data_IF_689426526888
#
_entry.id   IF_689426526888
#
_cell.length_a   1.000
_cell.length_b   1.000
_cell.length_c   1.000
_cell.angle_alpha   90.00
_cell.angle_beta   90.00
_cell.angle_gamma   90.00
#
_symmetry.space_group_name_H-M   'P 1'
#
loop_
_entity.id
_entity.type
_entity.pdbx_description
1 polymer ?
#
# COMPACT_ATOMS: atom_id res chain seq x y z
N UNK A 1 34.60 -12.30 -8.47
CA UNK A 1 34.90 -10.79 -8.50
C UNK A 1 33.19 -10.29 -8.09
N UNK A 2 33.64 -9.58 -7.00
CA UNK A 2 32.03 -8.75 -6.33
C UNK A 2 32.24 -8.06 -7.41
N UNK A 3 30.46 -8.15 -7.94
CA UNK A 3 30.21 -7.24 -8.63
C UNK A 3 29.87 -5.69 -8.46
N UNK A 4 30.53 -4.91 -9.05
CA UNK A 4 29.88 -3.09 -8.70
C UNK A 4 28.71 -2.64 -8.44
N UNK A 5 27.91 -2.90 -7.84
CA UNK A 5 26.55 -2.65 -7.53
C UNK A 5 26.32 -1.22 -7.93
N UNK A 6 26.59 -0.92 -9.58
CA UNK A 6 25.43 0.86 -9.60
C UNK A 6 24.13 0.87 -9.45
N UNK A 7 24.33 1.73 -8.51
CA UNK A 7 22.67 1.23 -7.98
C UNK A 7 21.73 2.21 -8.76
N UNK A 8 21.83 2.57 -9.78
CA UNK A 8 20.49 3.41 -11.00
C UNK A 8 21.19 3.56 -12.11
N UNK A 9 20.08 2.43 -12.71
CA UNK A 9 20.68 2.56 -14.27
C UNK A 9 19.57 4.12 -14.89
N UNK A 10 19.05 4.97 -14.45
CA UNK A 10 17.94 5.64 -14.79
C UNK A 10 18.10 6.90 -13.33
N UNK A 11 18.92 6.62 -12.89
CA UNK A 11 19.16 7.67 -11.40
C UNK A 11 18.50 7.55 -10.84
N UNK A 12 17.45 9.04 -9.93
CA UNK A 12 16.88 8.86 -9.14
C UNK A 12 15.26 8.60 -9.37
N UNK A 13 14.95 8.40 -10.91
CA UNK A 13 13.70 8.32 -11.30
C UNK A 13 13.35 6.68 -10.89
N UNK A 14 13.94 6.24 -10.98
CA UNK A 14 12.82 4.06 -10.52
C UNK A 14 12.57 4.40 -9.34
N UNK A 15 13.74 5.05 -8.11
CA UNK A 15 13.15 5.03 -6.68
C UNK A 15 12.06 6.09 -6.77
N UNK A 16 11.64 6.89 -7.61
CA UNK A 16 11.01 8.04 -7.06
C UNK A 16 9.78 7.70 -7.81
N UNK A 17 9.78 7.05 -8.53
CA UNK A 17 8.43 6.27 -9.34
C UNK A 17 7.91 5.27 -8.19
N UNK A 18 8.93 4.40 -7.81
CA UNK A 18 8.70 3.08 -7.07
C UNK A 18 8.00 3.94 -5.74
N UNK A 19 8.26 4.69 -4.94
CA UNK A 19 7.75 5.60 -3.82
C UNK A 19 6.24 6.14 -4.31
N UNK A 20 6.09 6.77 -5.20
CA UNK A 20 4.97 7.32 -5.97
C UNK A 20 3.90 6.18 -6.15
N UNK A 21 3.81 5.23 -6.52
CA UNK A 21 3.31 3.92 -6.88
C UNK A 21 3.36 3.64 -5.45
N UNK A 22 3.75 3.56 -4.46
CA UNK A 22 3.18 2.68 -2.85
C UNK A 22 2.09 3.99 -2.36
N UNK A 23 2.98 4.96 -2.67
CA UNK A 23 1.56 6.47 -1.92
C UNK A 23 0.56 6.12 -2.87
N UNK A 24 0.88 6.19 -4.23
CA UNK A 24 -0.78 5.93 -4.75
C UNK A 24 -1.40 4.91 -3.88
N UNK A 25 -1.01 3.43 -4.13
CA UNK A 25 -1.52 2.59 -3.52
C UNK A 25 -2.16 2.67 -2.31
N UNK A 26 -1.27 2.77 -1.62
CA UNK A 26 -1.23 3.42 0.37
C UNK A 26 -2.71 4.46 -0.14
N UNK A 27 -2.53 5.81 -0.44
CA UNK A 27 -3.54 7.03 -0.52
C UNK A 27 -4.70 6.23 -1.05
N UNK A 28 -4.93 5.36 -2.36
CA UNK A 28 -6.29 4.88 -2.39
C UNK A 28 -6.82 3.74 -1.45
N UNK A 29 -5.96 2.89 -1.01
CA UNK A 29 -5.89 2.00 -0.14
C UNK A 29 -7.52 2.50 0.97
N UNK A 30 -6.23 3.51 1.44
CA UNK A 30 -6.82 4.20 2.93
C UNK A 30 -7.84 4.76 2.95
N UNK A 31 -8.62 5.50 1.59
CA UNK A 31 -9.96 5.64 1.45
C UNK A 31 -10.74 5.08 1.23
N UNK A 32 -10.45 4.18 0.72
CA UNK A 32 -11.43 2.70 0.78
C UNK A 32 -12.08 2.40 2.06
N UNK A 33 -10.69 2.01 2.37
CA UNK A 33 -10.87 1.42 3.98
C UNK A 33 -11.66 2.51 4.47
N UNK A 34 -10.92 3.26 4.82
CA UNK A 34 -11.95 4.84 5.51
C UNK A 34 -13.34 4.54 5.15
N UNK A 35 -13.72 4.69 3.67
CA UNK A 35 -15.41 4.61 3.06
C UNK A 35 -15.94 3.27 3.62
N UNK A 36 -15.51 2.58 3.99
CA UNK A 36 -16.40 1.15 4.35
C UNK A 36 -16.18 0.99 5.68
N UNK A 37 -15.48 1.88 6.84
CA UNK A 37 -15.65 2.31 8.26
C UNK A 37 -16.84 3.21 8.17
N UNK A 38 -17.30 4.15 7.64
CA UNK A 38 -18.00 5.29 7.59
C UNK A 38 -19.49 4.95 6.62
N UNK A 39 -19.48 4.03 6.04
CA UNK A 39 -21.08 3.88 5.37
C UNK A 39 -21.62 2.89 5.66
N UNK A 40 -23.00 2.89 6.55
CA UNK A 40 -23.77 1.71 6.75
C UNK A 40 -24.22 0.39 5.50
N UNK A 41 -24.42 1.74 4.41
CA UNK A 41 -25.50 1.03 3.56
C UNK A 41 -25.12 0.55 1.78
N UNK A 42 -23.25 1.06 2.43
CA UNK A 42 -22.51 0.86 0.70
C UNK A 42 -22.19 -0.74 1.42
N UNK A 43 -21.55 -1.26 -0.52
CA UNK A 43 -20.99 -2.35 -0.04
C UNK A 43 -19.64 -2.80 0.86
N UNK A 44 -19.52 -2.84 1.70
CA UNK A 44 -18.43 -2.84 2.90
C UNK A 44 -17.32 -3.70 2.21
N UNK A 45 -17.96 -5.03 1.93
CA UNK A 45 -16.64 -6.16 1.50
C UNK A 45 -16.19 -5.52 0.14
N UNK A 46 -16.80 -4.86 -0.27
CA UNK A 46 -16.19 -4.27 -1.93
C UNK A 46 -15.32 -3.42 -1.61
N UNK A 47 -15.05 -2.62 -1.29
CA UNK A 47 -14.86 -1.43 -0.84
C UNK A 47 -13.30 -1.93 0.38
N UNK A 48 -13.34 -3.03 0.72
CA UNK A 48 -12.29 -3.60 1.93
C UNK A 48 -11.19 -4.02 0.75
N UNK A 49 -11.77 -5.10 0.02
CA UNK A 49 -11.77 -5.69 -1.24
C UNK A 49 -10.81 -4.91 -2.27
N UNK A 50 -11.29 -3.60 -2.49
CA UNK A 50 -11.10 -2.82 -3.68
C UNK A 50 -9.46 -2.02 -2.89
N UNK A 51 -9.21 -2.06 -1.47
CA UNK A 51 -8.69 -0.90 -0.70
C UNK A 51 -6.94 -1.82 -0.57
N UNK A 52 -7.76 -3.07 -0.61
CA UNK A 52 -6.78 -4.01 -0.13
C UNK A 52 -5.20 -4.20 -1.53
N UNK A 53 -6.56 -4.74 -2.49
CA UNK A 53 -6.13 -4.79 -4.04
C UNK A 53 -5.30 -3.45 -4.36
N UNK A 54 -5.52 -2.74 -4.15
CA UNK A 54 -4.96 -1.47 -3.91
C UNK A 54 -3.60 -1.15 -3.41
N UNK A 55 -3.88 -1.70 -2.06
CA UNK A 55 -2.55 -1.60 -1.26
C UNK A 55 -1.51 -2.53 -2.02
N UNK A 56 -1.73 -4.13 -2.08
CA UNK A 56 -1.07 -4.61 -2.45
C UNK A 56 -0.45 -4.83 -3.83
N UNK A 57 -1.21 -4.31 -4.78
CA UNK A 57 -0.70 -3.44 -6.55
C UNK A 57 0.36 -2.56 -5.79
N UNK A 58 -0.12 -2.08 -4.72
CA UNK A 58 1.15 -0.72 -5.19
C UNK A 58 2.15 -0.88 -4.33
N UNK A 59 2.51 -1.78 -3.52
CA UNK A 59 3.74 -2.12 -2.63
C UNK A 59 4.47 -2.84 -4.01
N UNK A 60 3.30 -4.37 -4.40
CA UNK A 60 3.99 -4.98 -5.43
C UNK A 60 4.57 -4.11 -6.83
N UNK A 61 3.99 -2.94 -7.25
CA UNK A 61 4.55 -2.64 -8.12
C UNK A 61 5.54 -1.76 -7.39
N UNK A 62 6.10 -1.23 -6.63
CA UNK A 62 6.77 -0.43 -5.88
C UNK A 62 7.80 -1.30 -6.04
N UNK A 63 7.77 -2.46 -5.52
CA UNK A 63 8.80 -3.78 -5.14
C UNK A 63 9.53 -3.89 -6.60
N UNK A 64 9.19 -4.26 -7.50
CA UNK A 64 9.19 -4.86 -9.32
C UNK A 64 9.58 -3.01 -9.81
N UNK A 65 9.21 -2.26 -9.86
CA UNK A 65 10.18 -1.21 -10.42
C UNK A 65 11.25 -0.65 -9.89
N UNK A 66 11.21 -0.94 -8.12
CA UNK A 66 12.78 -0.76 -7.93
C UNK A 66 13.64 -1.13 -8.50
N UNK A 67 13.27 -2.95 -8.31
CA UNK A 67 13.83 -3.92 -8.64
C UNK A 67 14.69 -3.74 -10.09
N UNK A 68 13.78 -3.22 -10.98
CA UNK A 68 14.08 -3.09 -12.43
C UNK A 68 15.37 -1.78 -12.26
N UNK A 69 15.38 -0.81 -11.76
CA UNK A 69 16.36 0.07 -11.23
C UNK A 69 17.68 -0.47 -10.88
N UNK A 70 17.36 -1.92 -10.30
CA UNK A 70 18.75 -2.01 -9.83
C UNK A 70 19.16 -3.44 -10.75
N UNK A 71 20.42 -3.27 -11.37
CA UNK A 71 21.28 -3.75 -12.25
C UNK A 71 22.83 -4.10 -11.53
N UNK A 72 22.61 -5.69 -11.81
CA UNK A 72 24.20 -6.00 -12.01
C UNK A 72 25.12 -5.91 -13.31
N UNK A 73 26.09 -5.03 -13.27
CA UNK A 73 26.47 -5.30 -14.22
C UNK A 73 26.81 -6.52 -14.91
N UNK A 74 27.53 -7.55 -14.77
CA UNK A 74 27.76 -8.50 -15.06
C UNK A 74 26.81 -9.78 -16.31
N UNK A 75 25.54 -9.57 -15.54
CA UNK A 75 24.55 -10.32 -15.82
C UNK A 75 23.20 -10.05 -16.14
N UNK A 76 22.30 -10.40 -17.06
CA UNK A 76 21.18 -10.38 -17.08
C UNK A 76 20.46 -10.84 -16.11
N UNK A 77 19.24 -10.15 -15.60
CA UNK A 77 18.43 -10.96 -14.74
C UNK A 77 17.25 -11.22 -15.22
N UNK A 78 16.61 -12.40 -15.31
CA UNK A 78 15.57 -12.93 -15.77
C UNK A 78 14.33 -13.06 -15.04
N UNK A 79 13.17 -13.23 -14.97
CA UNK A 79 12.36 -12.96 -13.81
C UNK A 79 10.86 -14.40 -14.10
N UNK A 80 11.01 -15.62 -13.23
CA UNK A 80 10.03 -16.29 -13.00
C UNK A 80 8.66 -15.83 -13.28
N UNK A 81 7.57 -15.92 -14.05
CA UNK A 81 6.44 -15.10 -14.38
C UNK A 81 5.44 -15.76 -13.03
N UNK A 82 5.46 -17.27 -12.47
CA UNK A 82 4.85 -17.42 -11.91
C UNK A 82 4.93 -17.35 -10.11
N UNK A 83 6.46 -17.42 -9.95
CA UNK A 83 6.79 -16.59 -8.71
C UNK A 83 6.21 -14.96 -8.38
N UNK A 84 6.68 -14.48 -9.70
CA UNK A 84 5.89 -12.63 -9.71
C UNK A 84 4.42 -12.75 -9.47
N UNK A 85 3.63 -13.49 -10.05
CA UNK A 85 2.38 -13.76 -9.74
C UNK A 85 2.12 -14.04 -8.68
N UNK A 86 2.41 -15.20 -7.70
CA UNK A 86 2.43 -15.54 -6.63
C UNK A 86 2.70 -14.82 -5.37
N UNK A 87 3.68 -13.46 -5.71
CA UNK A 87 4.43 -12.57 -5.11
C UNK A 87 2.89 -11.20 -5.00
N UNK A 88 2.39 -11.35 -6.26
CA UNK A 88 1.20 -10.48 -5.95
C UNK A 88 -0.14 -10.83 -5.27
N UNK A 89 -0.28 -12.20 -5.70
CA UNK A 89 -1.51 -12.41 -4.87
C UNK A 89 -1.24 -12.75 -3.25
N UNK A 90 0.17 -13.26 -2.85
CA UNK A 90 0.47 -12.80 -1.76
C UNK A 90 0.47 -11.61 -0.39
N UNK A 91 0.93 -10.44 -1.86
CA UNK A 91 0.12 -9.26 -0.96
C UNK A 91 -0.87 -8.72 -1.01
N UNK A 92 -1.89 -9.17 -1.84
CA UNK A 92 -3.45 -8.62 -1.86
C UNK A 92 -4.18 -9.85 -1.30
N UNK A 93 -3.56 -10.91 -0.77
CA UNK A 93 -4.14 -11.72 0.16
C UNK A 93 -3.52 -11.35 1.63
N UNK A 94 -2.30 -11.11 1.97
CA UNK A 94 -2.09 -10.55 3.15
C UNK A 94 -2.50 -9.36 4.17
N UNK A 95 -2.31 -8.23 2.92
CA UNK A 95 -2.95 -6.59 3.24
C UNK A 95 -4.51 -7.31 3.28
N UNK A 96 -5.50 -8.10 2.70
CA UNK A 96 -6.87 -8.10 2.51
C UNK A 96 -6.81 -8.74 4.10
N UNK A 97 -6.29 -9.73 4.06
CA UNK A 97 -6.46 -10.43 5.67
C UNK A 97 -5.97 -9.22 6.78
N UNK A 98 -4.56 -8.41 6.92
CA UNK A 98 -4.87 -7.16 7.66
C UNK A 98 -5.63 -6.87 7.81
N UNK A 99 -6.52 -6.28 6.84
CA UNK A 99 -7.45 -4.88 6.74
C UNK A 99 -8.82 -5.56 7.56
N UNK A 100 -8.93 -7.07 6.45
CA UNK A 100 -10.46 -7.33 7.28
C UNK A 100 -10.04 -8.07 8.66
N UNK A 101 -9.23 -7.91 9.69
CA UNK A 101 -9.13 -7.94 10.82
C UNK A 101 -9.12 -6.98 11.45
N UNK A 102 -8.90 -5.88 11.07
CA UNK A 102 -8.65 -4.36 11.82
C UNK A 102 -10.19 -4.16 11.67
N UNK A 103 -10.71 -4.29 10.44
CA UNK A 103 -12.06 -3.96 10.46
C UNK A 103 -13.67 -4.76 10.60
N UNK A 104 -12.91 -5.64 11.81
CA UNK A 104 -13.88 -6.16 12.56
C UNK A 104 -14.38 -5.07 13.85
N UNK A 105 -15.64 -5.38 14.25
CA UNK A 105 -16.00 -4.46 15.15
C UNK A 105 -15.63 -4.85 16.79
N UNK A 106 -15.24 -5.95 16.80
CA UNK A 106 -14.87 -6.72 17.83
C UNK A 106 -13.11 -6.63 18.11
N UNK A 107 -12.86 -6.04 17.13
CA UNK A 107 -11.29 -5.68 17.22
C UNK A 107 -10.98 -5.02 18.47
N UNK A 108 -10.46 -5.85 19.47
CA UNK A 108 -10.30 -5.60 21.00
C UNK A 108 -8.43 -4.85 20.22
N UNK A 109 -7.76 -3.68 21.81
CA UNK A 109 -6.60 -3.26 21.60
C UNK A 109 -5.51 -4.31 20.75
N UNK A 110 -5.93 -5.87 20.84
CA UNK A 110 -4.87 -6.84 20.54
C UNK A 110 -4.97 -7.27 19.04
N UNK A 111 -5.74 -6.63 18.08
CA UNK A 111 -6.61 -6.88 16.92
C UNK A 111 -5.12 -6.20 15.73
N UNK A 112 -4.56 -4.93 16.68
CA UNK A 112 -3.74 -4.37 15.70
C UNK A 112 -2.64 -4.79 15.60
N UNK A 113 -1.65 -5.26 16.71
CA UNK A 113 -0.54 -5.96 16.93
C UNK A 113 -0.55 -7.52 15.92
N UNK A 114 -1.43 -7.96 16.29
CA UNK A 114 -1.28 -9.25 15.34
C UNK A 114 -1.86 -9.24 13.97
N UNK A 115 -2.72 -8.06 13.76
CA UNK A 115 -2.97 -7.74 11.70
C UNK A 115 -1.72 -7.07 11.35
N UNK A 116 -1.08 -6.47 12.03
CA UNK A 116 -0.02 -5.38 11.85
C UNK A 116 1.56 -6.90 11.62
N UNK A 117 1.36 -7.83 12.27
CA UNK A 117 2.52 -8.77 12.49
C UNK A 117 2.13 -9.45 11.27
N UNK A 118 0.90 -10.06 11.17
CA UNK A 118 0.72 -10.78 9.63
C UNK A 118 0.82 -10.07 8.41
N UNK A 119 0.17 -8.86 8.41
CA UNK A 119 0.28 -8.12 7.16
C UNK A 119 1.93 -7.68 6.80
N UNK A 120 2.63 -7.62 7.98
CA UNK A 120 4.19 -7.25 7.93
C UNK A 120 4.82 -8.39 7.56
N UNK A 121 4.74 -9.49 7.90
CA UNK A 121 5.28 -10.44 7.28
C UNK A 121 5.24 -11.56 6.53
N UNK A 122 3.84 -10.84 6.14
CA UNK A 122 3.00 -11.19 4.33
C UNK A 122 3.82 -10.44 3.42
N UNK A 123 3.92 -9.37 3.77
CA UNK A 123 4.95 -8.13 2.96
C UNK A 123 6.55 -8.08 2.43
N UNK A 124 6.70 -8.48 3.83
CA UNK A 124 8.59 -9.31 3.73
C UNK A 124 8.29 -10.99 2.86
N UNK A 125 7.33 -11.39 3.19
CA UNK A 125 7.34 -12.86 2.18
C UNK A 125 7.24 -12.35 1.08
N UNK A 126 6.18 -11.56 0.53
CA UNK A 126 6.33 -11.26 -1.18
C UNK A 126 7.64 -10.24 -1.63
N UNK A 127 8.25 -9.70 -0.87
CA UNK A 127 9.33 -8.89 -1.05
C UNK A 127 10.06 -10.23 -1.32
N UNK A 128 10.22 -11.15 -0.78
CA UNK A 128 11.56 -12.34 -0.80
C UNK A 128 11.37 -13.40 -1.90
N UNK A 129 9.82 -13.37 -2.26
CA UNK A 129 9.57 -14.09 -2.91
C UNK A 129 9.79 -13.68 -4.67
N UNK A 130 9.32 -12.19 -4.68
CA UNK A 130 9.76 -11.34 -5.63
C UNK A 130 11.08 -11.63 -6.16
N UNK A 131 12.01 -11.51 -5.19
CA UNK A 131 13.81 -11.64 -4.78
C UNK A 131 14.12 -13.20 -5.47
N UNK A 132 13.37 -14.04 -5.17
CA UNK A 132 13.60 -15.69 -5.33
C UNK A 132 12.71 -15.61 -7.01
N UNK A 133 12.08 -14.84 -7.53
CA UNK A 133 12.00 -14.91 -9.00
C UNK A 133 12.91 -14.52 -9.77
N UNK A 134 13.85 -14.11 -9.22
CA UNK A 134 14.75 -13.33 -9.94
C UNK A 134 15.98 -14.34 -10.50
N UNK A 135 16.07 -14.76 -12.09
CA UNK A 135 17.04 -16.08 -12.47
C UNK A 135 18.63 -14.70 -12.29
N UNK A 136 19.62 -14.96 -12.23
CA UNK A 136 20.64 -14.35 -12.61
C UNK A 136 21.88 -15.13 -12.42
N UNK A 137 22.69 -15.27 -13.29
CA UNK A 137 24.04 -16.18 -12.94
C UNK A 137 25.37 -15.85 -11.70
N UNK A 138 24.71 -16.48 -10.86
CA UNK A 138 25.03 -16.10 -9.79
C UNK A 138 24.24 -16.24 -8.17
N UNK A 139 24.78 -16.36 -7.23
CA UNK A 139 24.34 -16.58 -5.99
C UNK A 139 24.13 -14.98 -5.10
N UNK A 140 22.68 -15.47 -4.57
CA UNK A 140 22.29 -14.28 -4.30
C UNK A 140 22.46 -14.37 -2.33
N UNK A 141 23.77 -14.39 -1.19
CA UNK A 141 24.06 -14.24 0.08
C UNK A 141 23.36 -12.75 0.78
N UNK A 142 22.66 -13.40 2.04
CA UNK A 142 21.65 -12.59 2.05
C UNK A 142 22.43 -12.28 3.60
N UNK A 143 22.72 -11.07 4.17
CA UNK A 143 22.88 -11.09 5.60
C UNK A 143 21.68 -11.52 6.64
N UNK A 144 21.56 -12.31 7.43
CA UNK A 144 20.42 -12.83 8.42
C UNK A 144 20.37 -11.82 9.11
N UNK A 145 21.61 -10.61 9.22
CA UNK A 145 20.66 -9.59 10.47
C UNK A 145 19.67 -8.22 9.79
N UNK A 146 20.65 -7.77 8.57
CA UNK A 146 19.61 -6.93 7.77
C UNK A 146 18.45 -7.29 7.15
N UNK A 147 18.12 -8.73 6.84
CA UNK A 147 16.73 -9.64 6.91
C UNK A 147 15.79 -9.17 7.55
N UNK A 148 16.46 -9.89 9.23
CA UNK A 148 15.22 -9.61 10.03
C UNK A 148 14.99 -8.35 10.63
N UNK A 149 16.17 -7.22 10.03
CA UNK A 149 16.04 -5.76 10.23
C UNK A 149 14.57 -5.17 9.12
N UNK A 150 14.50 -5.88 7.83
CA UNK A 150 14.02 -5.22 6.80
C UNK A 150 12.63 -5.96 7.53
N UNK A 151 12.58 -6.96 7.79
CA UNK A 151 11.13 -8.17 8.58
C UNK A 151 10.87 -6.80 9.73
N UNK A 152 11.05 -6.68 10.40
CA UNK A 152 11.19 -5.64 11.31
C UNK A 152 10.58 -4.05 11.11
N UNK A 153 10.88 -3.65 10.09
CA UNK A 153 10.45 -2.70 9.79
C UNK A 153 9.09 -2.87 8.56
N UNK A 154 9.25 -3.63 8.07
CA UNK A 154 8.16 -4.31 7.48
C UNK A 154 6.55 -4.55 8.22
N UNK A 155 6.93 -5.29 9.68
CA UNK A 155 5.39 -5.37 10.84
C UNK A 155 5.46 -3.50 11.43
N UNK A 156 6.51 -3.10 11.35
CA UNK A 156 6.54 -1.74 12.32
C UNK A 156 5.46 -0.71 11.62
N UNK A 157 6.00 -0.99 9.83
CA UNK A 157 5.49 0.03 8.63
C UNK A 157 3.80 -0.89 8.55
N UNK A 158 3.45 -2.03 8.48
CA UNK A 158 2.11 -2.56 8.65
C UNK A 158 1.40 -2.21 9.39
N UNK A 159 1.61 -2.36 11.00
CA UNK A 159 1.04 -1.92 12.20
C UNK A 159 0.70 -0.23 11.85
N UNK A 160 1.38 0.72 11.82
CA UNK A 160 1.92 1.74 11.59
C UNK A 160 0.36 2.18 10.16
N UNK A 161 0.62 2.08 9.26
CA UNK A 161 -0.34 1.38 8.13
C UNK A 161 -1.94 1.21 8.72
N UNK A 162 -1.82 0.11 9.38
CA UNK A 162 -3.50 -0.45 9.41
C UNK A 162 -3.71 0.57 10.64
N UNK A 163 -2.58 1.23 11.55
CA UNK A 163 -3.55 2.33 12.57
C UNK A 163 -4.00 3.61 12.11
N UNK A 164 -2.98 4.08 11.19
CA UNK A 164 -2.96 4.84 10.38
C UNK A 164 -4.84 4.69 9.34
N UNK A 165 -5.01 3.52 8.92
CA UNK A 165 -6.18 2.83 8.79
C UNK A 165 -7.35 2.97 9.15
N UNK A 166 -7.30 2.97 10.59
CA UNK A 166 -8.83 3.01 11.77
C UNK A 166 -8.86 4.59 11.96
N UNK A 167 -7.72 5.72 12.19
CA UNK A 167 -7.28 6.55 13.15
C UNK A 167 -7.09 7.95 12.41
N UNK A 168 -6.89 7.86 11.00
CA UNK A 168 -7.01 9.25 10.29
C UNK A 168 -7.83 9.53 9.00
N UNK A 169 -8.97 10.69 9.46
CA UNK A 169 -10.30 11.13 8.87
C UNK A 169 -9.35 11.86 8.46
N UNK A 170 -10.09 12.45 6.98
CA UNK A 170 -10.11 13.59 5.99
C UNK A 170 -8.62 13.33 5.01
N UNK A 171 -8.99 14.61 3.92
CA UNK A 171 -7.80 14.56 2.86
C UNK A 171 -6.74 14.94 3.06
N UNK A 172 -6.46 15.68 3.63
CA UNK A 172 -4.46 16.09 4.02
C UNK A 172 -3.88 14.85 4.90
N UNK A 173 -5.06 14.31 5.72
CA UNK A 173 -3.81 13.68 6.78
C UNK A 173 -4.29 12.24 6.53
N UNK A 174 -4.67 11.71 5.44
CA UNK A 174 -5.09 10.77 4.36
C UNK A 174 -3.68 11.39 3.50
N UNK A 175 -3.21 12.16 2.76
CA UNK A 175 -2.28 12.19 1.67
C UNK A 175 -1.01 11.92 2.80
N UNK A 176 -0.71 12.80 3.89
CA UNK A 176 0.23 12.91 4.63
C UNK A 176 0.54 11.74 5.16
N UNK A 177 -0.59 10.85 5.83
CA UNK A 177 -0.22 8.89 6.05
C UNK A 177 0.11 7.98 4.63
N UNK A 178 -0.47 8.51 3.49
CA UNK A 178 0.19 7.57 2.57
C UNK A 178 1.72 7.85 1.91
N UNK A 179 1.79 8.93 2.05
CA UNK A 179 3.46 9.62 1.65
C UNK A 179 4.78 8.89 2.83
N UNK A 180 3.78 8.98 4.51
CA UNK A 180 5.14 7.96 5.58
C UNK A 180 4.58 6.68 4.99
N UNK A 181 3.50 5.71 4.62
CA UNK A 181 3.57 4.23 4.50
C UNK A 181 4.55 4.56 3.15
N UNK A 182 4.73 5.13 2.27
CA UNK A 182 5.47 5.00 0.98
C UNK A 182 6.85 4.97 1.47
N UNK A 183 7.22 5.46 1.98
CA UNK A 183 8.69 5.77 2.38
C UNK A 183 8.73 5.13 3.52
N UNK A 184 7.99 4.24 4.35
CA UNK A 184 8.40 2.69 5.03
C UNK A 184 8.20 1.24 4.40
N UNK A 185 7.56 1.62 3.33
CA UNK A 185 7.44 0.09 2.90
C UNK A 185 9.18 0.53 1.68
N UNK A 186 9.10 1.71 1.42
CA UNK A 186 10.51 1.76 0.47
C UNK A 186 11.88 1.62 1.54
N UNK A 187 11.55 1.85 2.10
CA UNK A 187 12.91 1.79 3.42
C UNK A 187 12.55 0.44 3.65
N UNK A 188 12.14 -0.40 3.50
CA UNK A 188 12.12 -1.80 3.74
C UNK A 188 12.65 -2.26 2.75
N UNK A 189 12.30 -1.79 1.70
CA UNK A 189 12.81 -2.25 0.37
C UNK A 189 14.32 -2.25 0.11
N UNK A 190 14.41 -1.16 0.36
CA UNK A 190 16.50 -1.09 0.43
C UNK A 190 17.04 -1.40 1.28
N UNK A 191 16.29 -1.55 2.46
CA UNK A 191 16.96 -2.09 3.52
C UNK A 191 17.30 -3.71 3.16
N UNK A 192 16.26 -4.27 3.00
CA UNK A 192 16.06 -5.58 1.95
C UNK A 192 17.28 -5.79 0.80
N UNK A 193 17.37 -5.10 -0.18
CA UNK A 193 18.38 -4.77 -0.99
C UNK A 193 19.67 -4.87 -0.75
N UNK A 194 20.25 -3.99 0.32
CA UNK A 194 21.62 -3.53 1.14
C UNK A 194 21.59 -5.04 1.74
N UNK A 195 20.70 -5.92 2.23
CA UNK A 195 20.88 -7.48 2.65
C UNK A 195 21.64 -8.27 2.32
N UNK A 196 21.72 -7.79 0.48
CA UNK A 196 22.36 -8.98 -0.74
C UNK A 196 23.53 -8.49 -1.14
N UNK A 197 24.06 -9.74 -0.65
CA UNK A 197 25.26 -9.82 -1.29
C UNK A 197 25.20 -10.58 -2.98
N UNK A 198 25.99 -10.09 -3.84
CA UNK A 198 25.64 -10.83 -5.77
C UNK A 198 27.49 -11.13 -5.79
N UNK A 199 27.78 -12.90 -5.22
CA UNK A 199 28.54 -13.41 -5.86
C UNK A 199 28.70 -13.85 -7.02
N UNK A 200 28.66 -13.53 -8.22
CA UNK A 200 28.93 -13.79 -9.77
C UNK A 200 30.23 -14.57 -9.55
N UNK A 201 29.87 -15.90 -10.16
CA UNK A 201 30.38 -17.28 -10.40
C UNK A 201 31.83 -16.61 -12.08
N UNK A 202 32.77 -16.71 -12.15
CA UNK A 202 33.38 -16.26 -13.15
C UNK A 202 33.05 -17.25 -14.45
N UNK A 203 31.96 -17.51 -15.46
CA UNK A 203 32.25 -17.95 -16.37
C UNK A 203 31.07 -17.45 -17.31
N UNK A 204 32.08 -17.10 -18.21
CA UNK A 204 31.14 -16.17 -20.01
C UNK A 204 30.33 -17.48 -20.50
N UNK A 205 29.04 -17.42 -19.85
CA UNK A 205 28.07 -18.08 -20.86
C UNK A 205 27.27 -16.94 -21.36
N UNK A 206 27.45 -16.35 -22.55
CA UNK A 206 26.35 -15.55 -23.63
C UNK A 206 25.06 -16.30 -23.48
N UNK A 207 23.74 -16.41 -22.59
CA UNK A 207 22.73 -16.89 -23.10
C UNK A 207 22.28 -15.84 -24.10
N UNK A 208 22.29 -16.28 -25.57
CA UNK A 208 21.07 -15.80 -26.79
C UNK A 208 19.88 -16.57 -26.39
N UNK A 209 18.89 -15.43 -25.49
CA UNK A 209 17.71 -16.02 -25.46
C UNK A 209 16.80 -14.47 -25.27
N UNK A 210 15.70 -13.89 -26.16
CA UNK A 210 15.30 -12.80 -25.55
C UNK A 210 15.00 -12.38 -24.53
N UNK A 211 15.60 -11.18 -24.71
CA UNK A 211 16.04 -10.36 -23.22
C UNK A 211 14.79 -10.99 -22.09
N UNK A 212 15.08 -11.51 -21.01
CA UNK A 212 13.37 -11.89 -20.01
C UNK A 212 13.03 -10.83 -19.05
N UNK A 213 13.48 -9.77 -19.33
CA UNK A 213 13.30 -8.50 -18.67
C UNK A 213 12.28 -7.42 -19.17
N UNK A 214 11.50 -8.21 -20.95
CA UNK A 214 10.81 -7.88 -21.79
C UNK A 214 9.50 -8.66 -21.32
N UNK A 215 9.51 -9.62 -20.44
CA UNK A 215 8.13 -9.89 -19.94
C UNK A 215 7.50 -9.30 -18.29
N UNK A 216 8.68 -8.66 -17.37
CA UNK A 216 8.13 -7.93 -16.92
C UNK A 216 7.46 -6.50 -16.74
N UNK A 217 8.01 -5.96 -17.59
CA UNK A 217 7.24 -4.79 -18.28
C UNK A 217 5.67 -5.04 -18.44
N UNK A 218 5.41 -5.91 -19.54
CA UNK A 218 3.82 -5.93 -19.40
C UNK A 218 3.28 -6.63 -18.22
N UNK A 219 3.81 -7.49 -17.56
CA UNK A 219 3.06 -7.56 -15.79
C UNK A 219 3.15 -6.40 -14.99
N UNK A 220 3.63 -5.07 -15.38
CA UNK A 220 3.08 -4.47 -14.62
C UNK A 220 2.17 -3.49 -14.93
N UNK A 221 1.76 -3.86 -16.24
CA UNK A 221 0.83 -2.95 -16.72
C UNK A 221 -0.84 -2.63 -16.01
N UNK A 222 -0.99 -4.20 -16.10
CA UNK A 222 -2.31 -4.56 -15.21
C UNK A 222 -2.53 -4.30 -13.74
N UNK A 223 -1.29 -4.49 -12.74
CA UNK A 223 -1.25 -3.27 -11.66
C UNK A 223 -1.78 -1.75 -12.11
N UNK A 224 -0.51 -1.42 -12.56
CA UNK A 224 -0.66 0.27 -12.92
C UNK A 224 -2.56 0.60 -13.40
N UNK A 225 -2.60 -0.06 -14.46
CA UNK A 225 -3.80 0.45 -15.43
C UNK A 225 -4.98 0.34 -14.09
N UNK A 226 -4.51 -0.92 -12.84
CA UNK A 226 -6.48 -1.10 -11.89
C UNK A 226 -6.27 0.20 -11.04
N UNK A 227 -4.52 0.32 -10.39
CA UNK A 227 -4.58 1.43 -9.74
C UNK A 227 -5.15 2.96 -9.47
N UNK A 228 -4.39 3.12 -11.43
CA UNK A 228 -5.35 4.40 -12.21
C UNK A 228 -6.81 4.71 -12.19
N UNK A 229 -7.17 2.98 -12.65
CA UNK A 229 -8.48 3.02 -12.46
C UNK A 229 -9.13 3.31 -11.31
N UNK A 230 -9.00 2.48 -10.03
CA UNK A 230 -9.16 2.46 -8.61
C UNK A 230 -9.10 3.89 -8.46
N UNK A 231 -8.12 4.82 -8.82
CA UNK A 231 -7.95 6.27 -8.47
C UNK A 231 -9.25 7.12 -9.17
N UNK A 232 -9.35 6.77 -10.61
CA UNK A 232 -10.85 7.37 -10.97
C UNK A 232 -11.80 7.33 -10.34
N UNK A 233 -12.10 5.77 -10.09
CA UNK A 233 -13.05 5.64 -9.11
C UNK A 233 -13.29 6.01 -7.60
N UNK A 234 -12.30 6.45 -6.94
CA UNK A 234 -12.06 7.18 -5.96
C UNK A 234 -12.15 8.32 -6.39
N UNK A 235 -11.95 9.11 -7.31
CA UNK A 235 -11.95 10.72 -7.41
C UNK A 235 -13.40 11.31 -7.86
N UNK A 236 -13.87 10.23 -8.08
CA UNK A 236 -15.19 10.38 -9.06
C UNK A 236 -16.26 10.18 -7.81
N UNK A 237 -16.33 9.71 -6.81
CA UNK A 237 -16.85 9.71 -5.71
C UNK A 237 -17.66 10.70 -5.16
N UNK A 238 -18.91 11.26 -5.20
CA UNK A 238 -19.43 12.14 -4.73
C UNK A 238 -19.24 12.61 -3.20
N UNK A 239 -19.05 11.96 -2.23
CA UNK A 239 -18.37 12.26 -0.73
C UNK A 239 -17.52 13.06 -0.80
N UNK A 240 -16.46 12.91 -2.39
CA UNK A 240 -14.92 13.68 -1.80
C UNK A 240 -15.91 15.49 -2.17
N UNK A 241 -16.61 15.89 -2.45
CA UNK A 241 -16.78 17.36 -2.82
C UNK A 241 -18.40 17.80 -1.76
N UNK A 242 -19.07 17.08 -1.50
CA UNK A 242 -19.67 17.53 -0.34
C UNK A 242 -18.89 17.16 0.75
N UNK A 243 -18.35 16.48 1.37
CA UNK A 243 -18.04 16.62 2.82
C UNK A 243 -17.02 17.59 3.16
N UNK A 244 -16.69 18.74 2.68
CA UNK A 244 -15.56 19.88 3.18
C UNK A 244 -16.95 21.05 3.36
N UNK A 245 -17.94 20.75 2.96
CA UNK A 245 -19.02 21.85 3.05
C UNK A 245 -20.17 21.97 4.83
N UNK A 246 -20.35 20.65 4.95
CA UNK A 246 -21.16 20.37 6.26
C UNK A 246 -20.35 20.02 7.60
N UNK A 247 -18.86 19.63 7.35
CA UNK A 247 -18.42 19.78 8.57
C UNK A 247 -18.07 21.05 9.31
N UNK A 248 -17.84 22.25 8.78
CA UNK A 248 -17.56 23.20 9.38
C UNK A 248 -18.81 24.25 9.81
N UNK A 249 -20.55 23.86 9.97
CA UNK A 249 -21.67 24.05 10.03
C UNK A 249 -21.55 24.26 11.50
N UNK A 250 -21.57 24.75 12.16
CA UNK A 250 -21.37 24.68 13.82
C UNK A 250 -23.02 24.41 14.03
N UNK A 251 -23.45 23.45 14.71
CA UNK A 251 -24.85 23.02 15.06
C UNK A 251 -25.59 24.31 15.18
N UNK A 252 -26.92 24.19 14.94
CA UNK A 252 -28.00 25.32 14.83
C UNK A 252 -27.95 25.56 16.13
N UNK A 253 -27.96 26.49 17.06
CA UNK A 253 -28.28 26.91 18.21
C UNK A 253 -29.68 26.49 18.66
N UNK A 254 -30.35 25.45 18.99
CA UNK A 254 -31.92 25.26 19.49
C UNK A 254 -32.01 26.24 20.86
N UNK A 255 -31.75 27.12 21.26
CA UNK A 255 -31.81 28.12 22.13
C UNK A 255 -32.18 29.17 22.09
N UNK A 256 -32.92 29.39 21.04
CA UNK A 256 -33.29 30.67 20.68
C UNK A 256 -35.05 30.55 20.01
N UNK A 257 -35.54 29.69 19.92
CA UNK A 257 -37.03 29.68 19.64
C UNK A 257 -37.98 28.68 21.38
N UNK A 258 -37.64 29.83 22.31
CA UNK A 258 -39.46 29.81 22.89
C UNK A 258 -40.24 30.42 22.48
N UNK A 259 -41.60 29.87 22.08
CA UNK A 259 -42.67 30.86 21.60
C UNK A 259 -43.37 31.08 22.83
N UNK A 260 -43.32 32.52 22.70
CA UNK A 260 -43.92 32.95 23.50
C UNK A 260 -45.61 32.66 23.11
N UNK A 261 -45.91 32.09 24.12
CA UNK A 261 -47.72 31.44 24.05
C UNK A 261 -48.62 32.83 24.44
N UNK A 262 -49.22 33.59 23.48
CA UNK A 262 -49.77 34.12 23.25
C UNK A 262 -51.34 33.57 24.71
N UNK A 263 -51.70 34.32 25.70
CA UNK A 263 -52.84 33.91 26.52
C UNK A 263 -53.71 34.69 26.16
N UNK A 264 -54.32 34.92 24.87
CA UNK A 264 -55.74 35.39 24.66
C UNK A 264 -56.59 34.95 25.74
N UNK A 265 -57.26 35.90 26.83
CA UNK A 265 -58.36 35.88 27.47
C UNK A 265 -59.46 36.40 26.31
N UNK A 266 -60.40 35.81 26.06
CA UNK A 266 -61.18 35.79 25.52
C UNK A 266 -62.48 35.44 27.08
N UNK A 267 -62.97 36.08 28.13
CA UNK A 267 -64.38 35.52 28.40
C UNK A 267 -65.25 35.91 28.81
N UNK A 268 -66.54 35.36 27.49
CA UNK A 268 -67.78 36.15 27.11
C UNK A 268 -68.59 35.41 28.28
N UNK A 269 -69.92 36.18 28.57
CA UNK A 269 -70.98 35.16 29.30
C UNK A 269 -71.12 35.05 30.46
N UNK A 270 -71.79 35.63 31.13
CA UNK A 270 -72.36 35.08 32.85
C UNK A 270 -73.02 36.30 33.67
#
# INVERSE_FOLDING_TARGET
MEGTIDGFRYGIVTPVAAYLMACLGGALGLRCIVRSLMDKDSFRAGWLALGATSIGCGIWTMHFIAMIGFRVKETRIGYDVRLTLLSLAVAIGVVGVGVFLVGRRDAGRRALPLAGAVTGLGVAAMHYLGMGAMRLNGALVYDPLLVALSVLIAVVAATAALWAAVTVRGFLTSLGASLVMGLAVSGMHYTAMAAVGVHVHGTTSSWAGDSPTSLLLPMLIGPVMFLLLAGVVVMFDPLLVLGDGEWNRPAPNERAETPKRQVSRSWSGG
#
